data_IF_573152306464
#
_entry.id   IF_573152306464
#
_cell.length_a   1.000
_cell.length_b   1.000
_cell.length_c   1.000
_cell.angle_alpha   90.00
_cell.angle_beta   90.00
_cell.angle_gamma   90.00
#
_symmetry.space_group_name_H-M   'P 1'
#
loop_
_entity.id
_entity.type
_entity.pdbx_description
1 polymer ?
#
# COMPACT_ATOMS: atom_id res chain seq x y z
N UNK A 1 -26.18 3.52 -10.31
CA UNK A 1 -27.04 4.55 -9.85
C UNK A 1 -26.19 6.27 -9.45
N UNK A 2 -27.10 7.21 -10.17
CA UNK A 2 -26.53 8.54 -10.55
C UNK A 2 -27.51 9.19 -9.50
N UNK A 3 -27.10 10.04 -8.50
CA UNK A 3 -27.70 10.92 -7.65
C UNK A 3 -27.19 12.29 -7.67
N UNK A 4 -28.14 13.15 -7.05
CA UNK A 4 -27.63 14.92 -6.67
C UNK A 4 -27.25 15.36 -7.93
N UNK A 5 -25.80 16.14 -7.85
CA UNK A 5 -25.73 17.09 -9.39
C UNK A 5 -24.68 16.36 -9.70
N UNK A 6 -24.68 15.00 -10.12
CA UNK A 6 -23.48 14.04 -10.31
C UNK A 6 -22.95 14.60 -11.90
N UNK A 7 -22.11 14.74 -12.86
CA UNK A 7 -21.90 15.40 -13.96
C UNK A 7 -21.21 13.87 -14.30
N UNK A 8 -20.93 13.91 -15.62
CA UNK A 8 -19.94 12.71 -16.13
C UNK A 8 -19.76 13.25 -18.06
N UNK A 9 -18.10 13.82 -17.80
CA UNK A 9 -17.56 14.18 -18.88
C UNK A 9 -17.65 13.11 -19.78
N UNK A 10 -17.33 14.05 -21.28
CA UNK A 10 -16.98 13.37 -22.73
C UNK A 10 -16.15 12.00 -22.59
N UNK A 11 -16.75 10.89 -23.27
CA UNK A 11 -15.84 9.80 -23.58
C UNK A 11 -15.69 8.86 -22.24
N UNK A 12 -15.63 9.45 -20.87
CA UNK A 12 -15.99 9.05 -19.59
C UNK A 12 -16.78 7.33 -19.78
N UNK A 13 -16.40 6.39 -19.37
CA UNK A 13 -17.03 4.99 -19.03
C UNK A 13 -17.42 5.15 -17.32
N UNK A 14 -18.46 4.56 -16.95
CA UNK A 14 -19.53 4.29 -15.97
C UNK A 14 -19.50 3.22 -15.53
N UNK A 15 -19.46 2.13 -14.90
CA UNK A 15 -20.30 0.89 -14.58
C UNK A 15 -19.36 -0.17 -15.12
N UNK A 16 -19.56 -1.46 -14.45
CA UNK A 16 -20.99 -1.72 -14.06
C UNK A 16 -20.92 -1.27 -12.42
N UNK A 17 -22.19 -1.55 -11.90
CA UNK A 17 -22.52 -1.06 -10.02
C UNK A 17 -21.71 -0.12 -9.55
N UNK A 18 -21.61 0.95 -10.47
CA UNK A 18 -21.52 2.38 -9.30
C UNK A 18 -22.42 3.06 -8.83
N UNK A 19 -22.33 3.75 -7.88
CA UNK A 19 -23.38 4.48 -7.22
C UNK A 19 -22.64 5.57 -6.72
N UNK A 20 -23.10 6.98 -7.59
CA UNK A 20 -22.50 8.19 -7.42
C UNK A 20 -23.25 9.17 -7.09
N UNK A 21 -22.94 10.00 -6.19
CA UNK A 21 -23.81 11.15 -5.60
C UNK A 21 -22.58 12.46 -5.52
N UNK A 22 -23.33 13.17 -6.43
CA UNK A 22 -22.79 14.48 -6.46
C UNK A 22 -21.18 14.49 -6.60
N UNK A 23 -20.96 13.65 -7.30
CA UNK A 23 -20.00 13.40 -8.16
C UNK A 23 -19.42 13.57 -9.55
N UNK A 24 -18.25 14.70 -9.56
CA UNK A 24 -17.97 15.20 -10.81
C UNK A 24 -17.24 14.50 -11.62
N UNK A 25 -16.85 13.46 -12.75
CA UNK A 25 -16.17 12.58 -13.69
C UNK A 25 -15.81 13.54 -14.53
N UNK A 26 -14.49 13.59 -14.68
CA UNK A 26 -14.15 14.32 -15.85
C UNK A 26 -13.74 13.07 -17.25
N UNK A 27 -12.95 14.16 -18.37
CA UNK A 27 -13.48 13.20 -19.86
C UNK A 27 -12.27 12.10 -19.59
N UNK A 28 -12.52 11.20 -20.82
CA UNK A 28 -12.33 9.57 -20.75
C UNK A 28 -11.67 9.11 -19.34
N UNK A 29 -12.53 9.37 -18.27
CA UNK A 29 -12.16 8.46 -16.91
C UNK A 29 -12.90 7.47 -16.91
N UNK A 30 -12.51 6.58 -16.02
CA UNK A 30 -12.98 4.70 -16.25
C UNK A 30 -13.52 4.64 -14.60
N UNK A 31 -15.00 4.40 -14.33
CA UNK A 31 -15.20 4.45 -13.08
C UNK A 31 -16.06 2.76 -13.35
N UNK A 32 -15.53 2.03 -12.35
CA UNK A 32 -16.20 0.75 -12.51
C UNK A 32 -16.64 -0.12 -10.89
N UNK A 33 -18.04 -0.46 -10.66
CA UNK A 33 -17.47 -0.94 -9.22
C UNK A 33 -17.18 -0.36 -7.86
N UNK A 34 -17.54 1.10 -7.92
CA UNK A 34 -17.46 2.10 -6.81
C UNK A 34 -18.38 3.05 -6.44
N UNK A 35 -18.62 2.81 -5.25
CA UNK A 35 -19.28 3.78 -4.76
C UNK A 35 -18.39 5.32 -4.54
N UNK A 36 -18.79 6.61 -4.94
CA UNK A 36 -18.33 7.64 -5.08
C UNK A 36 -19.55 8.95 -4.50
N UNK A 37 -19.20 9.65 -3.35
CA UNK A 37 -20.07 11.02 -2.78
C UNK A 37 -19.41 11.76 -2.65
N UNK A 38 -19.59 12.92 -3.50
CA UNK A 38 -18.67 14.53 -3.29
C UNK A 38 -17.24 14.70 -3.94
N UNK A 39 -17.28 13.82 -4.65
CA UNK A 39 -15.97 13.13 -5.63
C UNK A 39 -15.87 14.16 -6.40
N UNK A 40 -14.35 14.37 -7.18
CA UNK A 40 -14.31 15.28 -8.19
C UNK A 40 -12.67 14.12 -8.73
N UNK A 41 -13.17 13.76 -10.11
CA UNK A 41 -12.39 12.35 -10.80
C UNK A 41 -12.06 13.15 -12.11
N UNK A 42 -10.92 13.61 -12.00
CA UNK A 42 -10.10 13.85 -12.73
C UNK A 42 -10.14 13.56 -14.38
N UNK A 43 -9.94 14.16 -15.62
CA UNK A 43 -9.68 13.50 -16.82
C UNK A 43 -9.03 12.24 -16.79
N UNK A 44 -8.99 11.57 -17.72
CA UNK A 44 -8.66 9.71 -17.49
C UNK A 44 -8.16 8.96 -16.46
N UNK A 45 -9.31 9.50 -15.40
CA UNK A 45 -8.56 9.03 -14.16
C UNK A 45 -9.49 7.24 -14.18
N UNK A 46 -8.84 6.73 -13.61
CA UNK A 46 -8.93 5.10 -13.35
C UNK A 46 -9.73 4.66 -11.44
N UNK A 47 -10.90 4.46 -11.61
CA UNK A 47 -11.51 4.02 -9.97
C UNK A 47 -11.88 2.77 -10.50
N UNK A 48 -11.79 1.82 -9.30
CA UNK A 48 -12.46 0.71 -9.11
C UNK A 48 -11.32 -1.06 -9.22
N UNK A 49 -11.88 -1.95 -8.82
CA UNK A 49 -13.10 -2.12 -8.99
C UNK A 49 -13.15 -1.91 -6.95
N UNK A 50 -14.40 -2.14 -6.33
CA UNK A 50 -14.76 -1.97 -4.61
C UNK A 50 -13.94 -0.85 -4.45
N UNK A 51 -13.80 0.68 -4.79
CA UNK A 51 -13.24 1.52 -4.67
C UNK A 51 -14.51 2.56 -3.76
N UNK A 52 -14.11 3.51 -2.67
CA UNK A 52 -14.92 4.09 -1.30
C UNK A 52 -14.28 5.61 -1.64
N UNK A 53 -14.60 6.46 -2.76
CA UNK A 53 -14.45 8.14 -2.47
C UNK A 53 -15.49 8.66 -1.46
N UNK A 54 -14.78 9.21 -0.78
CA UNK A 54 -15.58 9.98 0.53
C UNK A 54 -15.52 11.33 -0.17
N UNK A 55 -16.12 12.38 0.43
CA UNK A 55 -16.33 13.50 0.31
C UNK A 55 -15.69 14.35 0.21
N UNK A 56 -14.60 15.17 -0.42
CA UNK A 56 -13.54 15.84 -0.76
C UNK A 56 -12.36 15.23 -0.83
N UNK A 57 -12.76 13.86 -1.50
CA UNK A 57 -11.61 13.41 -2.61
C UNK A 57 -11.55 13.50 -3.78
N UNK A 58 -10.42 14.02 -4.45
CA UNK A 58 -10.24 14.84 -5.50
C UNK A 58 -9.11 13.77 -6.61
N UNK A 59 -9.31 13.22 -7.33
CA UNK A 59 -7.81 12.15 -8.29
C UNK A 59 -8.03 13.51 -9.40
N UNK A 60 -6.63 14.09 -9.86
CA UNK A 60 -6.04 14.73 -11.03
C UNK A 60 -6.22 13.62 -12.04
N UNK A 61 -5.73 14.54 -12.81
CA UNK A 61 -5.57 13.65 -14.46
C UNK A 61 -4.87 12.68 -14.31
N UNK A 62 -5.35 11.38 -15.11
CA UNK A 62 -4.66 10.04 -14.75
C UNK A 62 -4.65 9.14 -13.68
N UNK A 63 -5.46 9.89 -12.85
CA UNK A 63 -4.73 9.64 -11.15
C UNK A 63 -5.51 7.53 -11.25
N UNK A 64 -4.83 6.83 -10.75
CA UNK A 64 -6.13 5.69 -10.43
C UNK A 64 -6.14 5.90 -8.21
N UNK A 65 -7.29 5.38 -7.95
CA UNK A 65 -8.16 4.55 -7.17
C UNK A 65 -7.93 3.42 -7.52
N UNK A 66 -7.62 1.93 -6.76
CA UNK A 66 -7.43 0.85 -7.51
C UNK A 66 -8.80 -0.13 -6.21
N UNK A 67 -8.09 -1.44 -6.56
CA UNK A 67 -9.61 -2.36 -5.77
C UNK A 67 -9.02 -2.08 -4.02
N UNK A 68 -10.24 -1.96 -3.53
CA UNK A 68 -10.69 -2.01 -2.29
C UNK A 68 -9.87 -0.84 -1.22
N UNK A 69 -9.92 0.45 -2.23
CA UNK A 69 -9.22 2.07 -1.97
C UNK A 69 -10.25 2.61 -1.26
N UNK A 70 -10.27 3.06 -0.06
CA UNK A 70 -10.94 3.96 0.47
C UNK A 70 -10.41 5.56 0.43
N UNK A 71 -11.16 6.52 0.58
CA UNK A 71 -10.56 8.23 0.29
C UNK A 71 -11.59 8.90 1.38
N UNK A 72 -10.98 9.68 1.69
CA UNK A 72 -11.75 11.03 2.25
C UNK A 72 -10.71 12.00 2.41
N UNK A 73 -11.35 13.59 1.95
CA UNK A 73 -10.47 14.39 1.93
C UNK A 73 -9.16 14.89 1.48
N UNK A 74 -8.83 13.80 0.39
CA UNK A 74 -7.96 13.35 0.13
C UNK A 74 -7.39 13.94 -1.31
N UNK A 75 -6.48 13.91 -1.82
CA UNK A 75 -5.73 14.70 -3.22
C UNK A 75 -5.03 14.01 -4.06
N UNK A 76 -5.15 13.49 -4.81
CA UNK A 76 -4.22 12.49 -5.54
C UNK A 76 -3.53 13.03 -7.03
N UNK A 77 -2.46 13.55 -7.09
CA UNK A 77 -1.67 14.43 -8.06
C UNK A 77 -1.89 13.45 -9.41
N UNK A 78 -1.38 13.98 -10.66
CA UNK A 78 -1.45 13.68 -11.86
C UNK A 78 -0.54 12.44 -12.16
N UNK A 79 -1.12 11.31 -12.55
CA UNK A 79 -0.82 9.98 -12.91
C UNK A 79 -0.27 9.01 -11.98
N UNK A 80 -0.57 9.30 -10.71
CA UNK A 80 -0.35 8.91 -9.22
C UNK A 80 -1.56 8.21 -8.99
N UNK A 81 -0.95 6.77 -8.45
CA UNK A 81 -1.76 5.52 -8.43
C UNK A 81 -1.60 5.44 -6.58
N UNK A 82 -2.72 4.84 -6.43
CA UNK A 82 -3.14 3.87 -5.21
C UNK A 82 -4.14 2.79 -5.18
N UNK A 83 -3.12 2.06 -5.96
CA UNK A 83 -3.91 0.76 -6.59
C UNK A 83 -4.41 -0.11 -5.84
N UNK A 84 -4.10 -0.53 -4.46
CA UNK A 84 -4.96 -1.81 -3.61
C UNK A 84 -5.02 -1.67 -2.13
N UNK A 85 -6.16 -1.82 -1.83
CA UNK A 85 -5.85 -2.15 -0.31
C UNK A 85 -5.66 -1.23 0.90
N UNK A 86 -6.13 0.15 0.32
CA UNK A 86 -5.41 1.35 1.13
C UNK A 86 -6.17 2.23 1.81
N UNK A 87 -6.29 2.62 2.88
CA UNK A 87 -6.77 3.98 3.29
C UNK A 87 -6.12 5.22 3.06
N UNK A 88 -6.81 6.16 2.47
CA UNK A 88 -6.09 7.44 2.24
C UNK A 88 -6.67 8.48 2.90
N UNK A 89 -6.93 9.42 4.32
CA UNK A 89 -7.50 10.19 4.46
C UNK A 89 -6.70 11.70 5.09
N UNK A 90 -7.00 12.29 4.67
CA UNK A 90 -6.81 14.14 5.13
C UNK A 90 -5.23 14.06 4.31
N UNK A 91 -5.10 13.95 3.39
CA UNK A 91 -3.49 13.91 2.65
C UNK A 91 -3.88 14.28 1.31
N UNK A 92 -2.40 14.60 0.84
CA UNK A 92 -2.26 14.94 -0.33
C UNK A 92 -1.24 14.31 -0.65
N UNK A 93 -1.36 13.72 -2.41
CA UNK A 93 -0.33 12.98 -2.83
C UNK A 93 -0.01 13.72 -4.08
N UNK A 94 1.26 14.15 -4.40
CA UNK A 94 1.82 14.52 -5.87
C UNK A 94 1.84 14.14 -6.53
N UNK A 95 2.13 14.61 -7.79
CA UNK A 95 2.27 13.51 -9.67
C UNK A 95 3.43 12.29 -9.23
N UNK A 96 2.94 11.56 -10.17
CA UNK A 96 3.80 10.17 -10.44
C UNK A 96 4.13 9.62 -9.37
N UNK A 97 3.24 9.76 -8.30
CA UNK A 97 3.35 8.84 -6.95
C UNK A 97 3.08 7.16 -7.26
N UNK A 98 3.32 6.60 -6.57
CA UNK A 98 2.89 5.19 -6.44
C UNK A 98 2.79 5.01 -4.68
N UNK A 99 1.47 4.72 -4.66
CA UNK A 99 1.55 4.10 -2.80
C UNK A 99 1.42 2.61 -2.90
N UNK A 100 2.37 1.79 -2.24
CA UNK A 100 2.13 0.15 -2.28
C UNK A 100 0.67 -0.23 -1.19
N UNK A 101 0.61 -1.44 -1.83
CA UNK A 101 -0.47 -2.31 -1.46
C UNK A 101 -0.61 -2.38 0.13
N UNK A 102 -2.23 -2.35 0.84
CA UNK A 102 -2.32 -1.78 2.02
C UNK A 102 -1.66 -0.78 3.05
N UNK A 103 -1.39 0.59 2.36
CA UNK A 103 -1.28 1.58 2.80
C UNK A 103 -2.28 2.60 3.58
N UNK A 104 -1.74 2.46 4.93
CA UNK A 104 -2.48 3.15 5.90
C UNK A 104 -2.66 4.53 6.18
N UNK A 105 -2.86 5.55 5.87
CA UNK A 105 -2.44 6.92 6.36
C UNK A 105 -3.08 7.41 7.59
N UNK A 106 -2.43 6.97 8.66
CA UNK A 106 -3.05 7.18 10.50
C UNK A 106 -3.52 8.63 10.62
N UNK A 107 -4.56 8.78 10.13
CA UNK A 107 -5.02 10.54 10.48
C UNK A 107 -5.43 10.85 11.62
N UNK A 108 -5.75 9.83 12.40
CA UNK A 108 -6.40 10.16 13.63
C UNK A 108 -6.09 9.69 14.98
N UNK A 109 -5.67 10.53 15.83
CA UNK A 109 -5.04 10.44 17.16
C UNK A 109 -5.78 10.14 18.09
N UNK A 110 -6.83 9.66 18.14
CA UNK A 110 -7.90 9.65 19.24
C UNK A 110 -8.92 10.71 19.99
N UNK A 111 -7.97 12.43 19.21
CA UNK A 111 -8.72 13.13 19.52
C UNK A 111 -8.71 14.13 18.14
N UNK A 112 -7.98 14.34 17.41
CA UNK A 112 -7.72 15.13 16.52
C UNK A 112 -7.75 14.28 14.79
N UNK A 113 -7.04 14.86 13.94
CA UNK A 113 -7.04 14.54 12.71
C UNK A 113 -5.95 15.40 12.11
N UNK A 114 -4.80 15.05 11.40
CA UNK A 114 -3.70 15.30 11.05
C UNK A 114 -3.95 15.21 9.22
N UNK A 115 -2.80 15.94 9.33
CA UNK A 115 -2.91 15.87 7.87
C UNK A 115 -1.12 15.50 7.56
N UNK A 116 -1.18 14.45 6.05
CA UNK A 116 0.10 14.04 5.51
C UNK A 116 0.27 14.70 4.00
N UNK A 117 0.96 14.80 3.81
CA UNK A 117 2.07 15.43 2.74
C UNK A 117 2.66 14.43 1.50
N UNK A 118 2.55 13.33 0.76
CA UNK A 118 3.42 12.87 0.23
C UNK A 118 4.08 13.38 -1.13
N UNK A 119 5.05 14.01 -1.78
CA UNK A 119 5.75 14.68 -2.93
C UNK A 119 5.58 14.01 -3.85
N UNK A 120 6.09 14.59 -4.90
CA UNK A 120 6.21 13.97 -6.39
C UNK A 120 7.07 12.94 -6.57
N UNK A 121 6.75 11.78 -7.80
CA UNK A 121 7.84 11.15 -8.39
C UNK A 121 8.39 9.54 -7.07
N UNK A 122 7.54 9.75 -5.55
CA UNK A 122 7.70 9.36 -4.30
C UNK A 122 6.93 7.45 -4.76
N UNK A 123 7.91 6.70 -4.03
CA UNK A 123 7.86 5.35 -3.66
C UNK A 123 7.42 4.50 -2.58
N UNK A 124 6.41 4.60 -1.92
CA UNK A 124 5.45 4.08 -1.20
C UNK A 124 5.69 2.91 -1.09
N UNK A 125 6.59 2.05 -0.28
CA UNK A 125 6.46 0.41 -0.45
C UNK A 125 4.94 -0.48 0.40
N UNK A 126 4.70 -1.71 0.13
CA UNK A 126 3.40 -2.38 0.50
C UNK A 126 3.31 -2.19 2.19
N UNK A 127 2.14 -2.55 2.70
CA UNK A 127 2.06 -2.65 3.81
C UNK A 127 2.56 -1.22 5.00
N UNK A 128 2.90 0.21 4.73
CA UNK A 128 3.23 0.90 5.18
C UNK A 128 1.92 1.74 6.06
N UNK A 129 2.78 2.16 7.32
CA UNK A 129 1.38 3.45 8.08
C UNK A 129 2.61 4.63 7.73
N UNK A 130 2.02 5.41 7.26
CA UNK A 130 1.98 6.74 7.54
C UNK A 130 1.24 7.72 8.66
N UNK A 131 2.00 7.88 10.01
CA UNK A 131 1.59 7.98 10.93
C UNK A 131 1.79 9.76 10.68
N UNK A 132 0.42 10.99 10.90
CA UNK A 132 -0.13 12.12 10.47
C UNK A 132 0.26 12.84 11.90
N UNK A 133 0.48 14.09 12.01
CA UNK A 133 1.05 14.88 10.47
C UNK A 133 2.91 14.09 10.18
N UNK A 134 2.99 14.37 8.66
CA UNK A 134 4.03 13.78 8.20
C UNK A 134 3.70 13.91 6.68
N UNK A 135 5.35 14.43 6.30
CA UNK A 135 5.77 14.36 5.19
C UNK A 135 6.58 13.75 4.48
N UNK A 136 6.97 13.63 3.08
CA UNK A 136 7.59 12.16 2.40
C UNK A 136 7.91 13.23 1.52
N UNK A 137 8.96 13.91 1.07
CA UNK A 137 9.93 14.60 0.29
C UNK A 137 9.57 13.79 -1.56
N UNK A 138 9.93 14.64 -2.36
CA UNK A 138 9.91 14.49 -4.08
C UNK A 138 11.05 13.43 -3.91
N UNK A 139 10.80 12.05 -4.77
CA UNK A 139 11.75 11.04 -4.76
C UNK A 139 12.11 10.02 -3.94
N UNK A 140 11.74 10.46 -2.53
CA UNK A 140 11.68 9.38 -1.36
C UNK A 140 10.74 8.25 -1.90
N UNK A 141 11.81 7.22 -1.22
CA UNK A 141 10.70 5.58 -1.41
C UNK A 141 11.02 5.24 0.23
N UNK A 142 9.90 4.33 0.34
CA UNK A 142 10.10 3.49 1.65
C UNK A 142 10.12 2.04 1.37
N UNK A 143 10.52 1.55 2.48
CA UNK A 143 10.44 -0.36 2.56
C UNK A 143 9.44 -0.77 2.77
N UNK A 144 8.81 -2.52 2.71
CA UNK A 144 7.79 -2.64 2.78
C UNK A 144 7.23 -3.00 4.66
N UNK A 145 6.28 -2.95 5.05
CA UNK A 145 5.88 -2.65 6.18
C UNK A 145 6.43 -1.96 7.12
N UNK A 146 6.39 -0.28 6.40
CA UNK A 146 7.43 0.81 6.96
C UNK A 146 6.35 1.62 7.91
N UNK A 147 7.00 1.42 9.10
CA UNK A 147 6.09 2.56 9.71
C UNK A 147 6.41 4.16 9.94
N UNK A 148 6.09 5.33 9.32
CA UNK A 148 6.66 6.54 8.92
C UNK A 148 6.04 7.04 10.16
N UNK A 149 6.89 7.44 10.85
CA UNK A 149 6.68 8.49 12.22
C UNK A 149 6.98 9.91 12.26
N UNK A 150 8.04 10.34 11.00
CA UNK A 150 8.96 11.17 11.00
C UNK A 150 9.25 11.63 9.76
N UNK A 151 9.55 13.20 9.14
CA UNK A 151 9.62 13.30 7.89
C UNK A 151 10.34 12.55 6.98
N UNK A 152 10.15 12.50 5.99
CA UNK A 152 11.25 11.95 4.83
C UNK A 152 12.02 12.88 3.98
N UNK A 153 13.17 13.07 3.70
CA UNK A 153 13.91 14.00 3.26
C UNK A 153 13.31 13.70 1.60
N UNK A 154 13.63 14.25 1.10
CA UNK A 154 13.79 14.40 -0.71
C UNK A 154 14.73 13.25 -1.11
N UNK A 155 14.16 11.87 -1.91
CA UNK A 155 14.87 11.05 -2.43
C UNK A 155 16.14 9.85 -1.44
N UNK A 156 15.39 10.55 -0.09
CA UNK A 156 15.88 9.38 1.14
C UNK A 156 14.47 7.90 1.08
N UNK A 157 15.40 7.00 1.30
CA UNK A 157 14.95 5.47 1.89
C UNK A 157 14.46 5.62 2.92
N UNK A 158 13.14 5.77 3.51
CA UNK A 158 13.09 5.46 4.93
C UNK A 158 12.51 3.48 5.15
N UNK A 159 13.09 2.46 6.13
CA UNK A 159 13.06 2.03 6.85
C UNK A 159 12.69 1.85 8.37
N UNK A 160 12.27 1.01 8.54
CA UNK A 160 11.57 0.99 9.98
C UNK A 160 11.50 -0.69 10.75
N UNK A 161 12.09 -1.53 9.97
CA UNK A 161 12.55 -2.87 10.06
C UNK A 161 13.61 -3.06 9.79
N UNK A 162 14.22 -4.18 10.93
CA UNK A 162 15.45 -4.52 11.16
C UNK A 162 15.60 -5.87 9.99
N UNK A 163 16.78 -6.17 9.46
CA UNK A 163 16.93 -7.38 8.72
C UNK A 163 16.11 -8.57 9.03
N UNK A 164 15.63 -9.43 8.52
CA UNK A 164 14.70 -10.32 8.64
C UNK A 164 15.84 -11.25 9.11
N UNK A 165 15.30 -12.31 10.50
CA UNK A 165 15.83 -13.36 11.37
C UNK A 165 14.96 -14.59 11.21
N UNK A 166 15.53 -15.78 10.83
CA UNK A 166 15.06 -16.49 10.80
C UNK A 166 15.31 -17.27 12.06
N UNK A 167 14.60 -17.80 12.65
CA UNK A 167 14.59 -18.75 14.13
C UNK A 167 14.61 -19.96 13.63
N UNK A 168 15.69 -20.89 13.36
CA UNK A 168 15.36 -22.35 12.87
C UNK A 168 14.86 -23.28 14.03
N UNK A 169 13.97 -24.00 13.60
CA UNK A 169 13.29 -24.92 14.48
C UNK A 169 12.62 -24.46 15.45
N UNK A 170 12.28 -23.36 14.92
CA UNK A 170 11.01 -22.68 16.26
C UNK A 170 9.95 -23.61 16.33
N UNK A 171 9.26 -23.85 15.13
CA UNK A 171 8.13 -24.65 15.28
C UNK A 171 7.94 -26.12 16.12
N UNK A 172 9.28 -26.64 16.20
CA UNK A 172 9.22 -28.17 16.74
C UNK A 172 9.80 -28.00 18.52
N UNK A 173 10.37 -26.91 18.35
CA UNK A 173 10.70 -26.71 19.74
C UNK A 173 9.46 -25.55 20.32
N UNK A 174 8.66 -24.80 19.80
CA UNK A 174 7.57 -24.18 20.80
C UNK A 174 5.85 -24.67 20.20
N UNK A 175 5.60 -25.72 19.29
CA UNK A 175 4.80 -26.38 18.77
C UNK A 175 4.77 -28.02 18.57
N UNK A 176 5.58 -28.55 19.74
CA UNK A 176 5.69 -30.42 19.61
C UNK A 176 4.57 -30.96 19.19
N UNK A 177 4.49 -31.81 18.83
CA UNK A 177 3.54 -32.97 18.36
C UNK A 177 2.41 -32.20 17.58
N UNK A 178 2.57 -30.98 16.81
CA UNK A 178 1.78 -30.55 16.05
C UNK A 178 1.91 -30.73 14.70
N UNK A 179 0.44 -30.79 13.55
CA UNK A 179 0.63 -30.81 12.42
C UNK A 179 1.73 -30.46 11.36
N UNK A 180 1.69 -28.85 12.10
CA UNK A 180 3.04 -27.82 11.44
C UNK A 180 4.91 -28.90 11.44
N UNK A 181 4.81 -29.32 13.37
CA UNK A 181 5.82 -29.38 13.38
C UNK A 181 6.20 -30.58 12.65
N UNK A 182 5.60 -31.60 12.58
CA UNK A 182 5.73 -32.96 11.52
C UNK A 182 5.75 -32.31 10.42
N UNK A 183 5.50 -31.62 9.89
CA UNK A 183 5.57 -31.01 7.97
C UNK A 183 7.03 -30.59 8.00
N UNK A 184 7.04 -29.81 8.92
CA UNK A 184 8.35 -28.72 8.91
C UNK A 184 9.71 -29.98 9.04
N UNK A 185 9.84 -31.21 9.73
CA UNK A 185 10.54 -32.25 9.93
C UNK A 185 10.80 -32.92 8.81
N UNK A 186 9.85 -33.21 7.95
CA UNK A 186 9.42 -33.86 7.24
C UNK A 186 9.96 -33.03 5.25
N UNK A 187 9.84 -32.03 5.80
CA UNK A 187 10.47 -30.93 4.50
C UNK A 187 12.26 -31.01 4.84
N UNK A 188 12.55 -30.87 5.74
CA UNK A 188 13.99 -30.71 6.26
C UNK A 188 14.45 -32.01 5.64
N UNK A 189 14.16 -33.40 6.34
CA UNK A 189 14.64 -34.31 5.58
C UNK A 189 14.40 -34.69 4.15
N UNK A 190 14.00 -34.08 3.37
CA UNK A 190 13.58 -34.25 1.95
C UNK A 190 14.62 -33.21 1.19
N UNK A 191 14.64 -31.82 2.04
CA UNK A 191 15.98 -30.47 1.61
C UNK A 191 17.40 -31.48 1.57
N UNK A 192 17.62 -32.17 2.90
CA UNK A 192 18.20 -33.27 3.59
C UNK A 192 18.92 -34.25 2.51
N UNK A 193 18.43 -35.16 1.86
CA UNK A 193 18.25 -36.06 0.91
C UNK A 193 18.39 -35.37 -0.41
N UNK A 194 17.77 -34.05 -1.18
CA UNK A 194 18.53 -33.83 -2.40
C UNK A 194 19.83 -32.61 -2.23
N UNK A 195 20.36 -32.31 -1.15
CA UNK A 195 21.16 -31.99 -0.91
C UNK A 195 22.47 -32.67 0.02
N UNK A 196 23.18 -33.84 -0.36
CA UNK A 196 24.05 -34.49 0.85
C UNK A 196 25.37 -34.10 0.99
N UNK A 197 25.53 -32.68 0.17
CA UNK A 197 26.63 -32.04 1.08
C UNK A 197 26.78 -31.35 1.54
N UNK A 198 26.12 -30.63 2.10
CA UNK A 198 25.89 -29.60 3.29
C UNK A 198 26.05 -29.74 4.60
N UNK A 199 26.79 -31.10 5.18
CA UNK A 199 26.87 -31.50 6.35
C UNK A 199 28.41 -31.47 6.66
N UNK A 200 29.06 -30.67 6.05
CA UNK A 200 30.70 -30.60 5.95
C UNK A 200 30.54 -29.86 7.38
N UNK A 201 30.46 -29.64 8.82
CA UNK A 201 31.04 -28.96 9.76
C UNK A 201 32.20 -28.13 9.56
N UNK A 202 32.93 -27.18 10.13
CA UNK A 202 34.12 -27.14 10.17
C UNK A 202 35.34 -27.40 10.72
N UNK A 203 36.13 -28.07 9.59
CA UNK A 203 37.11 -28.79 10.16
C UNK A 203 37.98 -28.55 11.33
N UNK A 204 37.77 -29.47 12.25
CA UNK A 204 38.75 -28.67 13.56
C UNK A 204 39.98 -29.56 13.33
N UNK A 205 40.78 -28.49 13.01
CA UNK A 205 42.27 -29.16 12.52
C UNK A 205 43.33 -27.96 12.11
N UNK A 206 43.94 -27.64 13.03
CA UNK A 206 44.96 -28.32 13.85
C UNK A 206 45.83 -27.23 14.68
N UNK A 207 46.21 -27.81 15.68
CA UNK A 207 47.51 -27.39 16.24
C UNK A 207 48.73 -26.96 15.41
N UNK A 208 50.36 -26.78 15.97
CA UNK A 208 51.34 -26.92 15.87
C UNK A 208 52.01 -25.87 15.30
N UNK A 209 52.89 -24.80 16.06
CA UNK A 209 53.89 -24.61 16.03
C UNK A 209 54.44 -22.79 16.11
#
# INVERSE_FOLDING_TARGET
MLLGTTRIGAGARVGPNCSLTDTAIGAQAVVRDATCVGADIGPEADVGPYTYLRPGTRLLRGAKAGGFVEMKNAVVGEASKVPHLSYVGDAVIGDRTNIGAATIFVNYDGVDKHHSVVGDDVRIGSDNMLVAPVRIGDGAASGAGTVIRQDVPPGALAVSMGPQRNIEGWTQRRRPGTAAARSAAAARDRVRAENPSSDNGPDSGGEAS
#
